data_IF_053576678249
#
_entry.id   IF_053576678249
#
_cell.length_a   1.000
_cell.length_b   1.000
_cell.length_c   1.000
_cell.angle_alpha   90.00
_cell.angle_beta   90.00
_cell.angle_gamma   90.00
#
_symmetry.space_group_name_H-M   'P 1'
#
loop_
_entity.id
_entity.type
_entity.pdbx_description
1 polymer ?
#
# COMPACT_ATOMS: atom_id res chain seq x y z
N UNK A 1 16.86 2.15 5.48
CA UNK A 1 15.99 3.19 5.43
C UNK A 1 16.13 3.73 4.37
N UNK A 2 15.28 4.39 3.36
CA UNK A 2 15.40 5.24 2.38
C UNK A 2 16.15 7.07 2.68
N UNK A 3 15.79 7.17 3.53
CA UNK A 3 15.82 8.46 4.72
C UNK A 3 17.28 8.65 5.46
N UNK A 4 18.40 9.42 5.26
CA UNK A 4 17.90 10.48 5.06
C UNK A 4 18.35 10.84 3.18
N UNK A 5 18.90 9.65 3.10
CA UNK A 5 19.27 9.55 1.03
C UNK A 5 18.67 9.97 0.11
N UNK A 6 17.72 9.81 0.27
CA UNK A 6 16.47 10.17 -0.69
C UNK A 6 15.86 11.78 -1.08
N UNK A 7 15.73 12.38 0.44
CA UNK A 7 15.67 13.45 0.27
C UNK A 7 17.19 14.02 0.14
N UNK A 8 17.77 14.10 0.73
CA UNK A 8 19.14 14.81 -0.16
C UNK A 8 19.33 14.61 -1.51
N UNK A 9 18.64 14.05 -2.35
CA UNK A 9 18.70 14.64 -3.93
C UNK A 9 18.01 15.40 -4.26
N UNK A 10 17.39 15.90 -3.19
CA UNK A 10 16.55 16.84 -3.97
C UNK A 10 15.53 16.76 -5.19
N UNK A 11 14.55 15.79 -4.86
CA UNK A 11 13.51 15.39 -5.93
C UNK A 11 12.33 16.63 -5.57
N UNK A 12 11.82 16.60 -6.83
CA UNK A 12 10.01 16.86 -6.90
C UNK A 12 9.16 16.55 -6.45
N UNK A 13 9.20 15.11 -6.70
CA UNK A 13 8.06 14.08 -5.91
C UNK A 13 8.52 13.02 -5.22
N UNK A 14 8.17 12.37 -4.23
CA UNK A 14 8.85 11.57 -3.32
C UNK A 14 7.30 10.69 -3.66
N UNK A 15 7.15 9.62 -4.28
CA UNK A 15 6.07 8.58 -4.38
C UNK A 15 6.08 7.23 -3.27
N UNK A 16 5.69 7.34 -2.25
CA UNK A 16 5.09 5.71 -1.49
C UNK A 16 4.11 5.37 -1.82
N UNK A 17 4.10 4.13 -1.87
CA UNK A 17 2.84 3.18 -2.12
C UNK A 17 2.92 2.10 -1.45
N UNK A 18 1.50 1.66 -1.45
CA UNK A 18 1.34 -0.12 -0.92
C UNK A 18 1.16 -0.92 -1.82
N UNK A 19 1.52 -2.21 -1.56
CA UNK A 19 1.48 -3.04 -2.70
C UNK A 19 0.47 -4.27 -2.86
N UNK A 20 -0.08 -4.87 -1.52
CA UNK A 20 -1.18 -5.62 -2.12
C UNK A 20 -2.26 -4.54 -2.49
N UNK A 21 -3.08 -4.70 -3.20
CA UNK A 21 -4.18 -4.08 -3.76
C UNK A 21 -4.00 -2.84 -4.74
N UNK A 22 -2.92 -2.63 -4.20
CA UNK A 22 -2.23 -1.35 -4.85
C UNK A 22 -1.49 -1.65 -5.80
N UNK A 23 0.05 -1.99 -6.06
CA UNK A 23 0.78 -2.12 -7.06
C UNK A 23 0.11 -3.68 -7.62
N UNK A 24 -0.36 -5.34 -6.94
CA UNK A 24 -0.89 -6.03 -6.83
C UNK A 24 -2.34 -5.56 -7.16
N UNK A 25 -3.06 -6.33 -8.15
CA UNK A 25 -4.43 -6.27 -8.63
C UNK A 25 -5.54 -7.50 -7.42
N UNK A 26 -4.23 -8.25 -6.82
CA UNK A 26 -4.49 -9.38 -5.78
C UNK A 26 -4.09 -9.11 -4.52
N UNK A 27 -4.86 -9.20 -3.18
CA UNK A 27 -3.88 -9.42 -2.10
C UNK A 27 -3.37 -10.60 -1.52
N UNK A 28 -1.88 -10.46 -1.75
CA UNK A 28 -0.98 -11.79 -1.62
C UNK A 28 -1.10 -12.14 -0.19
N UNK A 29 -1.76 -11.75 0.88
CA UNK A 29 -1.47 -12.65 1.97
C UNK A 29 -3.00 -13.13 2.29
N UNK A 30 -4.04 -12.40 1.41
CA UNK A 30 -5.88 -12.65 1.50
C UNK A 30 -5.70 -13.99 0.57
N UNK A 31 -4.56 -13.77 -0.42
CA UNK A 31 -4.80 -15.35 -1.77
C UNK A 31 -4.29 -16.49 -0.85
N UNK A 32 -3.33 -16.51 -0.27
CA UNK A 32 -2.87 -17.87 0.49
C UNK A 32 -3.85 -18.00 1.69
N UNK A 33 -4.12 -17.00 2.25
CA UNK A 33 -4.88 -17.70 3.58
C UNK A 33 -6.14 -17.29 3.45
N UNK A 34 -6.91 -17.53 1.90
CA UNK A 34 -8.00 -17.90 1.33
C UNK A 34 -7.67 -19.13 0.26
N UNK A 35 -7.17 -19.22 -0.23
CA UNK A 35 -7.20 -20.54 -0.62
C UNK A 35 -6.26 -21.95 0.23
N UNK A 36 -5.42 -21.25 0.77
CA UNK A 36 -4.66 -22.74 1.42
C UNK A 36 -4.26 -22.68 3.04
N UNK A 37 -5.16 -21.42 3.66
CA UNK A 37 -5.28 -21.26 5.09
C UNK A 37 -6.37 -21.67 5.46
N UNK A 38 -6.85 -20.54 6.63
CA UNK A 38 -8.00 -20.82 7.38
C UNK A 38 -9.39 -21.03 6.01
N UNK A 39 -9.03 -20.17 5.24
CA UNK A 39 -10.11 -19.63 4.44
C UNK A 39 -10.85 -18.35 4.03
N UNK A 40 -11.88 -17.87 3.60
CA UNK A 40 -11.82 -16.35 3.03
C UNK A 40 -13.10 -16.22 4.25
N UNK A 41 -14.07 -16.95 4.89
CA UNK A 41 -14.89 -17.12 6.06
C UNK A 41 -13.93 -16.74 7.15
N UNK A 42 -13.35 -17.39 7.84
CA UNK A 42 -12.67 -17.29 8.97
C UNK A 42 -11.54 -15.69 8.85
N UNK A 43 -11.16 -15.66 7.92
CA UNK A 43 -10.36 -14.19 7.14
C UNK A 43 -11.52 -12.82 7.35
N UNK A 44 -12.47 -13.24 7.33
CA UNK A 44 -13.70 -11.96 6.94
C UNK A 44 -14.19 -11.86 8.79
N UNK A 45 -14.26 -12.59 9.46
CA UNK A 45 -14.00 -12.59 10.80
C UNK A 45 -13.16 -12.05 11.65
N UNK A 46 -12.13 -12.09 11.18
CA UNK A 46 -10.61 -11.55 11.94
C UNK A 46 -10.69 -10.41 11.56
N UNK A 47 -11.58 -10.02 10.06
CA UNK A 47 -11.49 -9.07 9.33
C UNK A 47 -12.49 -7.94 10.25
N UNK A 48 -13.45 -8.32 10.41
CA UNK A 48 -14.09 -7.75 11.41
C UNK A 48 -14.06 -7.57 13.23
N UNK A 49 -13.09 -8.36 13.85
CA UNK A 49 -12.40 -8.09 14.84
C UNK A 49 -11.80 -7.13 15.40
N UNK A 50 -10.99 -6.66 13.86
CA UNK A 50 -10.15 -5.55 13.75
C UNK A 50 -11.21 -4.15 13.79
N UNK A 51 -12.07 -4.06 12.76
CA UNK A 51 -12.90 -2.94 12.66
C UNK A 51 -13.57 -2.98 13.82
N UNK A 52 -14.39 -3.84 14.53
CA UNK A 52 -15.02 -3.45 15.68
C UNK A 52 -14.10 -3.16 16.81
N UNK A 53 -12.40 -2.67 16.80
CA UNK A 53 -11.35 -3.01 17.61
C UNK A 53 -11.25 -4.01 18.99
N UNK A 54 -11.82 -5.55 18.86
CA UNK A 54 -11.90 -6.23 20.01
C UNK A 54 -10.76 -7.04 19.46
N UNK A 55 -10.09 -6.97 18.67
CA UNK A 55 -8.36 -7.32 18.05
C UNK A 55 -7.38 -6.44 17.43
N UNK A 56 -6.44 -6.71 16.99
CA UNK A 56 -5.79 -5.86 16.63
C UNK A 56 -4.75 -6.56 15.48
N UNK A 57 -4.71 -5.57 14.16
CA UNK A 57 -4.67 -6.27 12.38
C UNK A 57 -3.31 -7.33 12.84
N UNK A 58 -2.18 -6.94 13.85
CA UNK A 58 -0.93 -7.38 13.89
C UNK A 58 -1.35 -9.11 14.61
N UNK A 59 -2.04 -9.33 15.67
CA UNK A 59 -2.60 -10.28 16.49
C UNK A 59 -3.88 -11.35 14.87
N UNK A 60 -4.39 -10.78 14.42
CA UNK A 60 -5.29 -10.99 13.23
C UNK A 60 -4.58 -11.57 12.32
N UNK A 61 -3.66 -10.89 12.07
CA UNK A 61 -2.09 -11.14 10.93
C UNK A 61 -1.63 -11.96 11.00
N UNK A 62 -1.09 -12.36 12.36
CA UNK A 62 -0.43 -13.76 12.84
C UNK A 62 -1.24 -14.78 12.81
N UNK A 63 -2.69 -14.79 13.51
CA UNK A 63 -3.54 -15.95 12.90
C UNK A 63 -3.75 -16.64 11.91
N UNK A 64 -3.81 -15.41 10.51
CA UNK A 64 -3.55 -15.81 9.04
C UNK A 64 -2.63 -16.47 8.74
N UNK A 65 -1.42 -16.01 9.36
CA UNK A 65 0.01 -16.58 8.90
C UNK A 65 0.05 -17.95 9.99
N UNK A 66 -0.33 -18.06 11.00
CA UNK A 66 0.03 -19.22 11.62
C UNK A 66 -1.38 -20.58 10.98
N UNK A 67 -2.15 -20.27 10.45
CA UNK A 67 -3.09 -20.97 9.27
C UNK A 67 -2.08 -21.35 8.17
N UNK A 68 -0.86 -20.78 7.42
CA UNK A 68 -0.46 -21.49 7.02
C UNK A 68 0.41 -22.59 7.29
N UNK A 69 0.16 -23.95 6.51
CA UNK A 69 0.89 -25.07 7.11
C UNK A 69 1.43 -25.43 5.63
N UNK A 70 2.74 -24.32 5.68
CA UNK A 70 3.49 -25.08 4.55
C UNK A 70 4.83 -24.19 4.27
N UNK A 71 6.20 -25.12 3.82
CA UNK A 71 7.15 -23.68 3.40
C UNK A 71 7.18 -22.72 3.09
N UNK A 72 7.59 -21.96 3.62
CA UNK A 72 7.78 -20.27 3.22
C UNK A 72 8.08 -20.40 1.37
N UNK A 73 9.40 -21.09 0.97
CA UNK A 73 9.22 -21.47 -0.16
C UNK A 73 8.27 -21.38 -1.43
N UNK A 74 7.32 -22.85 -0.82
CA UNK A 74 5.98 -22.97 -2.01
C UNK A 74 5.22 -21.91 -1.70
N UNK A 75 4.99 -20.89 -0.20
CA UNK A 75 4.45 -19.90 -0.79
C UNK A 75 4.96 -18.76 -1.59
N UNK A 76 5.71 -18.52 -1.91
CA UNK A 76 6.86 -17.60 -2.62
C UNK A 76 6.32 -18.61 -4.78
N UNK A 77 6.42 -19.92 -4.58
CA UNK A 77 5.93 -20.22 -5.28
C UNK A 77 4.65 -20.22 -5.90
N UNK A 78 3.61 -20.50 -5.13
CA UNK A 78 2.25 -20.37 -5.60
C UNK A 78 1.75 -18.69 -5.92
N UNK A 79 2.71 -17.61 -4.99
CA UNK A 79 2.42 -16.18 -5.43
C UNK A 79 2.47 -15.91 -6.75
N UNK A 80 3.65 -16.48 -7.04
CA UNK A 80 4.53 -16.07 -8.83
C UNK A 80 3.33 -16.44 -9.64
N UNK A 81 2.73 -18.16 -9.16
CA UNK A 81 2.11 -18.33 -10.67
C UNK A 81 0.52 -17.74 -10.50
N UNK A 82 0.34 -17.17 -9.44
CA UNK A 82 -1.13 -16.21 -9.19
C UNK A 82 -1.34 -14.61 -9.42
N UNK A 83 -0.52 -14.60 -8.98
CA UNK A 83 -0.67 -13.03 -8.61
C UNK A 83 -0.05 -12.02 -9.81
N UNK A 84 -0.44 -10.63 -10.24
CA UNK A 84 -0.68 -9.83 -11.32
C UNK A 84 -0.43 -8.80 -10.89
N UNK A 85 0.04 -7.71 -11.46
CA UNK A 85 0.87 -6.64 -11.72
C UNK A 85 -0.36 -6.06 -12.11
N UNK A 86 -0.47 -4.48 -11.74
CA UNK A 86 -1.30 -3.50 -12.74
C UNK A 86 -0.65 -3.31 -13.83
N UNK A 87 -1.34 -3.37 -14.77
CA UNK A 87 -0.39 -3.55 -16.19
C UNK A 87 0.55 -2.06 -16.31
N UNK A 88 -0.20 -1.27 -16.02
CA UNK A 88 -0.10 0.67 -15.94
C UNK A 88 1.46 0.74 -15.07
N UNK A 89 1.60 -0.21 -13.50
CA UNK A 89 3.04 0.11 -12.75
C UNK A 89 4.64 0.13 -13.48
N UNK A 90 4.45 -0.34 -14.68
CA UNK A 90 5.52 -0.82 -15.35
C UNK A 90 5.79 0.45 -15.89
N UNK A 91 4.99 1.04 -16.44
CA UNK A 91 4.54 2.95 -17.40
C UNK A 91 5.24 3.78 -15.85
N UNK A 92 4.46 3.67 -14.84
CA UNK A 92 4.90 4.59 -13.87
C UNK A 92 6.50 4.52 -13.60
N UNK A 93 6.96 3.60 -13.20
CA UNK A 93 8.43 2.77 -12.73
C UNK A 93 9.44 3.68 -13.81
N UNK A 94 9.11 3.59 -15.17
CA UNK A 94 10.36 3.73 -16.21
C UNK A 94 10.00 5.39 -16.60
N UNK A 95 8.73 5.78 -16.30
CA UNK A 95 8.63 7.40 -16.03
C UNK A 95 9.07 7.73 -14.74
N UNK A 96 9.02 7.46 -13.60
CA UNK A 96 9.58 8.24 -12.61
C UNK A 96 11.48 7.72 -12.18
N UNK A 97 11.96 7.29 -13.03
CA UNK A 97 12.85 6.18 -13.47
C UNK A 97 13.79 7.63 -14.12
N UNK A 98 12.92 8.14 -15.12
CA UNK A 98 13.22 9.28 -16.23
C UNK A 98 13.38 10.39 -15.56
N UNK A 99 12.85 10.92 -14.48
CA UNK A 99 12.75 11.97 -13.66
C UNK A 99 12.86 11.83 -12.01
N UNK A 100 13.42 11.67 -11.94
CA UNK A 100 14.63 11.33 -10.52
C UNK A 100 13.57 11.05 -9.46
N UNK A 101 12.13 10.40 -9.65
CA UNK A 101 11.14 10.37 -8.44
C UNK A 101 11.68 9.19 -8.08
N UNK A 102 11.59 9.01 -6.72
CA UNK A 102 11.81 7.73 -6.15
C UNK A 102 10.66 7.22 -5.33
N UNK A 103 10.96 5.67 -5.83
CA UNK A 103 9.38 5.51 -5.55
C UNK A 103 9.87 4.42 -3.98
N UNK A 104 8.99 4.22 -2.89
CA UNK A 104 9.55 3.65 -1.90
C UNK A 104 7.70 2.87 -1.80
N UNK A 105 7.89 1.20 -1.33
CA UNK A 105 6.90 0.44 -1.47
C UNK A 105 6.84 0.32 0.54
N UNK A 106 5.73 0.69 1.05
CA UNK A 106 5.31 0.70 2.36
C UNK A 106 4.30 -0.45 2.65
N UNK A 107 4.27 -1.58 2.62
CA UNK A 107 3.69 -2.89 2.80
C UNK A 107 3.45 -3.37 4.07
N UNK A 108 2.36 -3.92 4.90
CA UNK A 108 2.11 -4.78 5.79
C UNK A 108 2.70 -6.46 5.69
N UNK A 109 3.13 -6.79 4.25
CA UNK A 109 3.16 -8.12 3.67
C UNK A 109 4.61 -8.20 4.31
N UNK A 110 5.05 -9.27 3.77
CA UNK A 110 6.89 -9.66 4.14
C UNK A 110 7.67 -9.11 2.78
N UNK A 111 8.66 -8.77 2.86
CA UNK A 111 10.03 -8.31 2.26
C UNK A 111 10.40 -9.49 1.26
N UNK A 112 10.30 -10.91 1.60
CA UNK A 112 10.90 -11.58 0.56
C UNK A 112 9.95 -11.87 -0.40
N UNK A 113 8.39 -11.84 0.20
CA UNK A 113 7.08 -11.53 -1.13
C UNK A 113 7.32 -10.98 -1.65
N UNK A 114 7.12 -9.72 -1.49
CA UNK A 114 7.42 -8.04 -2.19
C UNK A 114 8.78 -8.38 -2.91
N UNK A 115 9.49 -8.32 -2.35
CA UNK A 115 10.91 -9.05 -3.44
C UNK A 115 10.61 -9.61 -4.49
N UNK A 116 10.26 -11.06 -4.35
CA UNK A 116 10.30 -12.19 -5.07
C UNK A 116 9.14 -11.83 -6.23
N UNK A 117 7.95 -11.03 -6.15
CA UNK A 117 7.27 -10.85 -6.88
C UNK A 117 7.63 -9.57 -7.68
N UNK A 118 8.25 -8.19 -7.35
CA UNK A 118 8.39 -7.45 -8.23
C UNK A 118 9.51 -8.09 -8.96
N UNK A 119 10.59 -8.70 -8.45
CA UNK A 119 11.50 -8.94 -9.49
C UNK A 119 11.06 -9.84 -10.70
N UNK A 120 10.07 -11.08 -10.55
CA UNK A 120 9.14 -11.58 -11.31
C UNK A 120 8.07 -10.99 -12.43
N UNK A 121 7.55 -9.87 -12.08
CA UNK A 121 6.71 -9.55 -12.72
C UNK A 121 7.11 -8.28 -13.18
N UNK A 122 7.78 -7.34 -12.57
CA UNK A 122 8.70 -6.07 -12.88
C UNK A 122 9.72 -5.91 -13.77
N UNK A 123 10.74 -7.11 -13.28
CA UNK A 123 12.14 -7.55 -13.75
C UNK A 123 13.29 -6.62 -13.01
N UNK A 124 14.50 -7.27 -12.93
CA UNK A 124 15.43 -6.94 -12.09
C UNK A 124 15.53 -5.38 -12.25
N UNK A 125 15.95 -4.78 -13.53
CA UNK A 125 16.53 -3.42 -13.87
C UNK A 125 15.29 -2.12 -12.98
N UNK A 126 14.05 -2.69 -13.47
CA UNK A 126 12.96 -1.52 -12.41
C UNK A 126 13.15 -2.18 -10.88
N UNK A 127 13.12 -2.95 -10.32
CA UNK A 127 13.24 -3.37 -9.17
C UNK A 127 13.96 -2.75 -8.24
N UNK A 128 15.50 -2.50 -8.88
CA UNK A 128 16.41 -1.80 -8.46
C UNK A 128 16.38 -0.35 -8.18
N UNK A 129 15.18 0.31 -8.27
CA UNK A 129 14.48 1.60 -8.38
C UNK A 129 13.73 1.56 -7.44
N UNK A 130 13.18 0.09 -6.52
CA UNK A 130 12.21 0.68 -5.39
C UNK A 130 13.04 0.16 -4.23
N UNK A 131 12.55 0.98 -3.56
CA UNK A 131 12.95 0.92 -1.89
C UNK A 131 11.91 0.47 -1.12
N UNK A 132 11.85 -0.73 -0.43
CA UNK A 132 10.82 -1.35 0.56
C UNK A 132 10.93 -1.62 2.00
N UNK A 133 9.82 -1.18 2.42
CA UNK A 133 9.83 -0.99 4.08
C UNK A 133 8.61 -1.84 4.64
N UNK A 134 8.87 -3.24 4.87
CA UNK A 134 7.69 -4.58 5.46
C UNK A 134 8.02 -4.98 6.31
N UNK A 135 7.22 -5.99 6.70
CA UNK A 135 7.44 -6.84 7.68
C UNK A 135 8.54 -7.81 7.34
N UNK A 136 9.48 -8.33 7.99
CA UNK A 136 10.72 -9.65 7.80
C UNK A 136 9.70 -10.89 7.73
N UNK A 137 10.45 -12.40 7.40
CA UNK A 137 10.49 -13.29 7.95
C UNK A 137 11.64 -13.97 8.76
N UNK A 138 11.52 -14.81 9.84
CA UNK A 138 11.98 -14.74 10.78
C UNK A 138 12.23 -16.43 11.45
N UNK A 139 13.03 -17.33 11.53
CA UNK A 139 12.83 -18.79 12.20
C UNK A 139 12.20 -19.04 13.14
N UNK A 140 11.30 -19.72 13.33
CA UNK A 140 10.72 -20.49 14.73
C UNK A 140 11.03 -21.87 15.01
N UNK A 141 11.10 -22.05 16.25
CA UNK A 141 11.41 -23.42 16.83
C UNK A 141 10.15 -24.61 16.88
N UNK A 142 10.11 -25.39 17.04
CA UNK A 142 11.29 -26.15 16.40
C UNK A 142 11.90 -26.69 15.29
N UNK A 143 11.05 -25.90 14.12
CA UNK A 143 11.07 -26.54 12.96
C UNK A 143 12.76 -25.56 12.72
N UNK A 144 12.77 -24.57 12.74
CA UNK A 144 14.05 -23.52 12.53
C UNK A 144 14.15 -23.76 11.13
N UNK A 145 13.77 -23.53 10.09
CA UNK A 145 13.75 -23.99 8.63
C UNK A 145 12.40 -22.99 7.98
N UNK A 146 13.19 -22.06 7.25
CA UNK A 146 11.69 -21.97 6.17
C UNK A 146 11.40 -23.33 5.02
N UNK A 147 12.16 -23.97 5.08
CA UNK A 147 11.74 -25.05 4.24
C UNK A 147 10.91 -26.33 5.04
N UNK A 148 10.50 -25.48 6.30
CA UNK A 148 9.32 -26.45 7.20
C UNK A 148 8.47 -25.97 7.38
N UNK A 149 6.88 -26.37 7.07
CA UNK A 149 5.73 -25.29 7.64
C UNK A 149 5.34 -25.35 9.12
N UNK A 150 5.78 -25.83 9.54
CA UNK A 150 6.74 -24.74 11.61
C UNK A 150 7.79 -24.11 11.64
N UNK A 151 8.64 -23.91 10.73
CA UNK A 151 9.75 -23.83 10.95
C UNK A 151 10.07 -21.92 10.84
N UNK A 152 8.97 -21.24 10.48
CA UNK A 152 8.99 -20.33 9.84
C UNK A 152 7.92 -19.36 10.64
N UNK A 153 8.12 -17.80 10.94
CA UNK A 153 7.09 -17.04 11.00
C UNK A 153 7.21 -15.33 10.49
N UNK A 154 6.27 -14.85 10.80
CA UNK A 154 6.26 -12.90 10.28
C UNK A 154 7.24 -12.54 11.15
N UNK A 155 8.21 -11.60 10.83
CA UNK A 155 8.51 -10.75 11.99
C UNK A 155 8.28 -9.38 12.16
N UNK A 156 7.72 -8.55 12.74
CA UNK A 156 6.76 -7.58 12.31
C UNK A 156 7.78 -6.31 12.51
N UNK A 157 7.96 -5.86 11.60
CA UNK A 157 8.94 -4.50 11.42
C UNK A 157 8.53 -3.42 12.62
N UNK A 158 7.78 -3.05 13.57
CA UNK A 158 7.11 -2.19 14.21
C UNK A 158 6.49 -2.95 15.43
N UNK A 159 6.71 -2.63 17.02
CA UNK A 159 6.66 -3.00 17.99
C UNK A 159 4.42 -2.20 18.13
N UNK A 160 3.89 -2.35 17.32
CA UNK A 160 2.31 -1.78 17.45
C UNK A 160 1.31 -3.05 17.49
N UNK A 161 0.02 -3.04 17.70
CA UNK A 161 -0.79 -2.85 16.93
C UNK A 161 -1.24 -3.25 15.59
N UNK A 162 -0.72 -2.62 14.41
CA UNK A 162 -0.39 -2.99 13.32
C UNK A 162 1.00 -3.94 12.84
N UNK A 163 1.67 -3.79 13.71
CA UNK A 163 2.94 -4.26 12.52
C UNK A 163 3.84 -4.04 12.29
N UNK A 164 3.13 -3.13 11.25
CA UNK A 164 3.75 -2.02 10.23
C UNK A 164 2.94 -0.83 10.20
N UNK A 165 3.29 -0.03 11.15
CA UNK A 165 3.40 1.56 10.91
C UNK A 165 3.76 2.20 9.92
N UNK A 166 3.37 2.38 8.99
CA UNK A 166 3.65 3.14 7.44
C UNK A 166 4.14 4.73 7.97
N UNK A 167 3.29 5.44 8.98
CA UNK A 167 3.39 6.82 9.38
C UNK A 167 4.82 6.67 9.54
N UNK A 168 5.66 5.79 10.56
CA UNK A 168 6.82 5.79 11.10
C UNK A 168 7.94 6.14 9.73
N UNK A 169 7.65 5.76 8.99
CA UNK A 169 8.63 5.57 7.81
C UNK A 169 8.53 7.06 6.82
N UNK A 170 7.25 7.43 6.50
CA UNK A 170 7.16 8.89 5.98
C UNK A 170 7.13 10.43 7.16
N UNK A 171 7.07 10.59 8.17
CA UNK A 171 6.98 11.31 9.12
C UNK A 171 8.64 12.26 9.01
N UNK A 172 9.91 11.03 9.11
CA UNK A 172 10.90 11.62 8.86
C UNK A 172 11.01 12.74 7.84
N UNK A 173 10.43 12.79 6.96
CA UNK A 173 10.47 12.83 5.39
C UNK A 173 9.82 14.52 5.65
N UNK A 174 8.39 14.13 5.93
CA UNK A 174 7.41 15.21 6.36
C UNK A 174 7.98 16.30 7.53
N UNK A 175 9.01 15.83 8.64
CA UNK A 175 9.44 16.41 8.99
C UNK A 175 10.43 17.22 9.13
N UNK A 176 10.87 17.05 8.16
CA UNK A 176 12.49 17.38 7.37
C UNK A 176 11.61 18.38 6.28
N UNK A 177 11.02 18.28 5.76
CA UNK A 177 10.25 19.38 4.61
C UNK A 177 9.61 20.55 5.36
N UNK A 178 8.79 19.85 6.48
CA UNK A 178 8.12 21.08 7.00
C UNK A 178 8.86 22.20 7.72
N UNK A 179 10.81 21.79 7.51
CA UNK A 179 11.65 22.80 8.18
C UNK A 179 12.11 22.97 7.30
N UNK A 180 12.27 23.19 5.87
CA UNK A 180 12.99 23.60 4.60
C UNK A 180 12.37 25.39 4.62
N UNK A 181 13.41 26.01 4.23
CA UNK A 181 12.40 27.39 3.79
C UNK A 181 12.01 27.34 2.62
N UNK A 182 10.94 28.51 2.71
CA UNK A 182 10.06 28.67 1.50
C UNK A 182 10.43 28.78 0.08
N UNK A 183 11.89 29.17 -0.13
CA UNK A 183 12.31 29.17 -1.04
C UNK A 183 13.09 28.40 -1.59
N UNK A 184 12.97 27.18 -0.99
CA UNK A 184 13.32 25.51 -1.41
C UNK A 184 12.30 25.15 -1.95
N UNK A 185 12.61 24.48 -3.51
CA UNK A 185 11.95 23.72 -3.84
C UNK A 185 11.44 22.33 -3.15
N UNK A 186 10.57 22.01 -2.37
CA UNK A 186 9.68 21.51 -1.19
C UNK A 186 9.35 20.01 -1.91
N UNK A 187 9.77 18.99 -2.22
CA UNK A 187 9.38 17.83 -2.78
C UNK A 187 7.49 17.40 -2.33
N UNK A 188 7.14 16.96 -3.27
CA UNK A 188 5.37 17.02 -3.30
C UNK A 188 5.92 15.49 -2.69
N UNK A 189 5.22 15.05 -1.26
CA UNK A 189 4.96 13.43 -0.87
C UNK A 189 3.82 13.29 -1.35
N UNK A 190 3.96 12.03 -2.10
CA UNK A 190 2.47 11.09 -2.60
C UNK A 190 2.44 9.27 -2.30
N UNK A 191 1.09 9.58 -1.64
CA UNK A 191 0.98 8.43 -1.77
C UNK A 191 -0.15 7.45 -2.19
N UNK A 192 -0.45 6.27 -2.88
CA UNK A 192 -1.33 5.17 -3.15
C UNK A 192 -1.53 4.21 -2.49
N UNK A 193 -2.50 3.65 -1.96
CA UNK A 193 -3.31 3.10 -1.07
C UNK A 193 -4.42 2.30 -1.70
N UNK A 194 -5.03 0.90 -0.95
CA UNK A 194 -6.57 0.65 -0.89
C UNK A 194 -6.99 0.18 0.04
N UNK A 195 -5.68 0.06 0.96
CA UNK A 195 -6.89 -0.25 2.77
C UNK A 195 -6.74 0.67 3.92
N UNK A 196 -7.51 0.08 4.63
CA UNK A 196 -7.83 1.11 5.78
C UNK A 196 -6.04 1.03 6.83
N UNK A 197 -5.22 0.46 6.61
CA UNK A 197 -3.88 0.22 7.07
C UNK A 197 -2.91 1.44 6.41
N UNK A 198 -3.42 2.08 5.50
CA UNK A 198 -2.97 3.23 4.84
C UNK A 198 -3.29 4.25 5.20
N UNK A 199 -4.02 4.32 6.78
CA UNK A 199 -4.95 5.70 6.71
C UNK A 199 -3.52 6.33 7.72
N UNK A 200 -2.71 5.96 8.48
CA UNK A 200 -1.56 6.45 9.36
C UNK A 200 -0.30 6.94 8.31
N UNK A 201 -0.12 6.38 6.53
CA UNK A 201 0.80 7.16 5.60
C UNK A 201 -0.15 8.46 4.99
N UNK A 202 -0.98 8.22 4.93
CA UNK A 202 -2.34 9.36 4.08
C UNK A 202 -2.11 10.50 5.20
N UNK A 203 -1.76 10.38 6.17
CA UNK A 203 -1.94 11.89 6.95
C UNK A 203 -0.39 12.37 6.68
N UNK A 204 0.86 11.73 6.90
CA UNK A 204 2.14 11.87 6.77
C UNK A 204 2.35 12.37 5.18
N UNK A 205 1.42 12.36 4.22
CA UNK A 205 1.49 12.63 2.88
C UNK A 205 0.75 14.00 2.22
N UNK A 206 1.29 15.06 1.49
CA UNK A 206 0.59 15.77 0.52
C UNK A 206 -0.60 15.20 -0.17
N UNK A 207 -0.35 14.38 -1.05
CA UNK A 207 -2.12 13.54 -1.42
C UNK A 207 -1.92 12.11 -1.59
N UNK A 208 -3.35 11.88 -0.68
CA UNK A 208 -3.69 10.29 -0.94
C UNK A 208 -4.31 9.87 -2.57
N UNK A 209 -3.48 9.18 -3.07
CA UNK A 209 -4.49 8.34 -4.61
C UNK A 209 -5.01 6.81 -3.67
N UNK A 210 -6.42 7.43 -3.44
CA UNK A 210 -7.21 6.04 -3.17
C UNK A 210 -7.38 5.12 -3.74
N UNK A 211 -8.00 3.99 -3.60
CA UNK A 211 -8.22 2.91 -4.60
C UNK A 211 -9.83 2.86 -4.71
N UNK A 212 -10.60 3.26 -6.14
CA UNK A 212 -12.28 4.03 -6.16
C UNK A 212 -12.87 2.19 -5.60
N UNK A 213 -14.07 2.11 -4.85
CA UNK A 213 -14.93 1.38 -4.15
C UNK A 213 -14.51 0.93 -2.69
N UNK A 214 -12.96 1.44 -2.27
CA UNK A 214 -12.77 0.58 -1.29
C UNK A 214 -13.44 2.04 -0.17
N UNK A 215 -13.19 1.03 0.81
CA UNK A 215 -13.27 1.79 2.24
C UNK A 215 -12.66 2.77 2.60
N UNK A 216 -11.22 3.38 2.51
CA UNK A 216 -10.13 4.01 2.09
C UNK A 216 -10.76 5.37 2.07
N UNK A 217 -11.35 5.47 0.71
CA UNK A 217 -12.45 6.52 0.19
C UNK A 217 -13.17 7.01 1.62
N UNK A 218 -14.19 6.61 1.90
CA UNK A 218 -15.47 6.53 2.56
C UNK A 218 -14.39 7.88 3.90
N UNK A 219 -13.34 6.68 4.26
CA UNK A 219 -12.65 7.29 5.76
C UNK A 219 -11.77 8.50 5.44
N UNK A 220 -11.23 8.92 4.32
CA UNK A 220 -10.99 10.14 3.78
C UNK A 220 -11.43 11.01 3.96
N UNK A 221 -12.75 10.93 3.07
CA UNK A 221 -14.06 11.81 3.01
C UNK A 221 -14.16 12.36 4.54
N UNK A 222 -14.19 11.52 5.48
CA UNK A 222 -15.10 11.54 6.93
C UNK A 222 -13.83 12.31 7.51
N UNK A 223 -12.52 12.07 7.42
CA UNK A 223 -11.37 12.87 8.18
C UNK A 223 -11.17 13.53 7.77
N UNK A 224 -11.43 14.16 6.75
CA UNK A 224 -10.80 15.67 5.97
C UNK A 224 -9.29 15.63 4.92
N UNK A 225 -9.36 14.23 4.94
CA UNK A 225 -7.78 13.81 4.36
C UNK A 225 -7.58 14.21 3.25
N UNK A 226 -6.35 14.92 2.35
CA UNK A 226 -6.77 15.13 0.79
C UNK A 226 -6.48 13.80 -0.02
N UNK A 227 -7.58 13.61 -0.96
CA UNK A 227 -7.63 12.45 -1.79
C UNK A 227 -7.79 12.67 -3.10
N UNK A 228 -7.26 11.95 -4.09
CA UNK A 228 -7.98 11.58 -4.96
C UNK A 228 -8.39 10.26 -5.12
N UNK A 229 -9.03 9.76 -6.17
CA UNK A 229 -9.69 8.49 -6.50
C UNK A 229 -8.71 7.73 -7.91
N UNK A 230 -8.19 6.27 -7.75
CA UNK A 230 -7.45 5.56 -8.69
C UNK A 230 -7.97 4.48 -8.82
N UNK A 231 -8.25 4.07 -10.24
CA UNK A 231 -8.52 2.64 -10.39
C UNK A 231 -7.39 1.93 -11.02
N UNK A 232 -6.61 2.23 -11.76
CA UNK A 232 -5.45 2.08 -12.22
C UNK A 232 -4.37 2.72 -11.95
N UNK A 233 -2.95 1.97 -12.21
CA UNK A 233 -2.01 3.07 -11.99
C UNK A 233 -1.74 4.02 -13.75
N UNK A 234 -2.40 4.14 -14.46
CA UNK A 234 -2.17 4.86 -15.57
C UNK A 234 -2.75 6.28 -14.96
N UNK A 235 -3.95 6.49 -14.44
CA UNK A 235 -4.40 7.47 -13.53
C UNK A 235 -3.56 8.03 -12.54
N UNK A 236 -2.82 6.98 -11.43
CA UNK A 236 -1.97 7.47 -11.03
C UNK A 236 -0.60 8.27 -11.69
N UNK A 237 -0.21 7.55 -12.58
CA UNK A 237 0.99 8.36 -13.38
C UNK A 237 0.85 9.43 -14.35
N UNK A 238 -0.92 9.75 -14.42
CA UNK A 238 -1.03 11.22 -15.39
C UNK A 238 -1.21 11.93 -14.25
N UNK A 239 -1.81 12.20 -13.12
CA UNK A 239 -1.82 12.59 -11.96
C UNK A 239 -0.57 13.00 -11.47
N UNK A 240 0.27 11.96 -11.10
CA UNK A 240 1.68 12.38 -10.65
C UNK A 240 2.37 13.59 -11.84
N UNK A 241 2.66 13.34 -13.57
CA UNK A 241 2.99 14.41 -14.37
C UNK A 241 2.70 15.52 -14.53
N UNK A 242 1.03 15.35 -13.98
CA UNK A 242 0.20 16.98 -13.66
C UNK A 242 1.28 17.66 -12.63
N UNK A 243 1.02 16.82 -11.60
CA UNK A 243 1.99 17.76 -10.45
C UNK A 243 3.72 17.93 -10.18
N UNK A 244 4.03 16.85 -10.79
CA UNK A 244 5.74 16.83 -11.31
C UNK A 244 5.81 18.39 -11.93
N UNK A 245 4.84 18.08 -12.91
CA UNK A 245 5.15 19.77 -14.50
C UNK A 245 4.45 20.76 -13.68
N UNK A 246 3.89 20.89 -12.76
CA UNK A 246 2.77 22.16 -12.19
C UNK A 246 1.86 22.69 -12.73
N UNK A 247 1.44 21.41 -13.70
CA UNK A 247 -0.24 21.59 -14.31
C UNK A 247 -1.29 21.41 -13.24
N UNK A 248 -1.42 20.75 -12.19
CA UNK A 248 -2.07 20.70 -11.12
C UNK A 248 -1.87 20.62 -9.98
N UNK A 249 -2.09 20.92 -9.16
CA UNK A 249 -1.81 21.08 -7.37
C UNK A 249 -2.56 20.33 -6.45
N UNK A 250 -2.13 20.13 -5.80
CA UNK A 250 -2.34 18.55 -4.90
C UNK A 250 -4.07 19.09 -4.42
N UNK A 251 -4.20 20.26 -3.79
CA UNK A 251 -5.20 20.63 -3.43
C UNK A 251 -6.20 20.93 -4.70
N UNK A 252 -5.96 21.33 -5.91
CA UNK A 252 -7.09 20.64 -6.91
C UNK A 252 -7.11 19.51 -7.27
N UNK A 253 -6.56 18.50 -7.14
CA UNK A 253 -6.84 17.35 -6.84
C UNK A 253 -7.53 16.48 -6.32
N UNK A 254 -7.22 16.90 -4.86
CA UNK A 254 -7.99 16.72 -3.93
C UNK A 254 -9.67 17.13 -3.89
N UNK A 255 -9.92 18.10 -4.35
CA UNK A 255 -11.38 18.83 -4.60
C UNK A 255 -11.97 18.19 -5.69
N UNK A 256 -10.80 17.56 -6.87
CA UNK A 256 -11.18 17.11 -8.09
C UNK A 256 -12.03 15.35 -7.51
N UNK A 257 -11.14 15.04 -6.43
CA UNK A 257 -10.99 13.26 -6.48
C UNK A 257 -12.49 13.52 -5.48
N UNK A 258 -12.49 14.51 -4.32
CA UNK A 258 -13.97 14.52 -3.36
C UNK A 258 -15.23 14.79 -4.39
N UNK A 259 -15.32 15.89 -5.01
CA UNK A 259 -16.61 15.57 -5.89
C UNK A 259 -16.92 14.43 -6.69
N UNK A 260 -15.93 13.74 -7.56
CA UNK A 260 -15.89 12.94 -8.11
C UNK A 260 -16.61 11.60 -7.25
N UNK A 261 -16.28 10.98 -6.05
CA UNK A 261 -16.41 10.24 -5.15
C UNK A 261 -17.99 10.75 -5.34
N UNK A 262 -18.10 11.89 -4.60
CA UNK A 262 -19.70 12.32 -4.09
C UNK A 262 -20.73 12.30 -5.19
N UNK A 263 -20.32 12.43 -6.44
CA UNK A 263 -21.01 12.29 -7.61
C UNK A 263 -21.29 10.81 -7.81
N UNK A 264 -20.47 9.80 -7.98
CA UNK A 264 -20.57 8.54 -7.85
C UNK A 264 -21.07 7.82 -7.13
N UNK A 265 -21.42 8.20 -5.50
CA UNK A 265 -21.95 7.83 -4.33
C UNK A 265 -23.76 7.94 -4.83
N UNK A 266 -24.12 9.53 -5.50
CA UNK A 266 -25.34 9.75 -5.67
C UNK A 266 -25.71 9.02 -6.49
N UNK A 267 -24.97 8.80 -7.98
CA UNK A 267 -25.62 8.15 -8.83
C UNK A 267 -25.56 6.44 -8.39
N UNK A 268 -25.39 5.92 -7.68
CA UNK A 268 -25.30 4.45 -6.86
C UNK A 268 -26.63 4.65 -6.02
N UNK A 269 -26.84 5.36 -5.14
CA UNK A 269 -27.97 5.76 -4.45
C UNK A 269 -29.13 6.10 -5.27
N UNK A 270 -28.99 6.82 -5.98
CA UNK A 270 -30.14 6.80 -7.53
C UNK A 270 -31.01 5.73 -8.00
N UNK A 271 -29.75 4.38 -8.40
CA UNK A 271 -30.31 3.00 -8.81
C UNK A 271 -31.04 2.41 -7.62
N UNK A 272 -31.03 2.44 -6.44
CA UNK A 272 -32.36 2.08 -5.38
C UNK A 272 -33.68 2.26 -5.75
N UNK A 273 -34.17 1.32 -6.36
CA UNK A 273 -35.65 1.69 -6.40
C UNK A 273 -36.09 1.24 -4.92
N UNK A 274 -37.12 2.27 -4.90
CA UNK A 274 -37.41 2.17 -3.80
C UNK A 274 -38.62 0.90 -3.15
N UNK A 275 -38.20 0.01 -2.14
CA UNK A 275 -39.03 -0.69 -2.20
C UNK A 275 -40.28 -0.51 -1.14
N UNK A 276 -41.51 -0.77 -2.11
CA UNK A 276 -43.17 -0.31 -1.73
C UNK A 276 -42.88 -1.26 -0.31
N UNK A 277 -43.38 -1.17 0.97
CA UNK A 277 -43.69 -2.00 1.66
C UNK A 277 -45.30 -2.37 1.26
#
# INVERSE_FOLDING_TARGET
MPFPETLNAHPRVIFFTDFDGTITLQDTNDFITDQYGMGKEARRELFHAVIDETDTFRNTFQKMLDSWKMPFPQVLDILRDNITLDPHFKDFMVWARAHDVPVIVLSSGMVPVIETLLRHLLGEELMSDIDIVANGTQLRAPGNSLDKADGWTIKFLHDSGFGHDKSLTIRPYADAIAKMERNDERPTLLYAGDGVSDLSAARETDLLFAREGQDLVTYCEKAGIPFTTFSSWESILQETRDIYEGKKTVKKLAEEGLKRHRTNSIEQNGHVKPTVK
#
